data_IF_397425425702
#
_entry.id   IF_397425425702
#
_cell.length_a   1.000
_cell.length_b   1.000
_cell.length_c   1.000
_cell.angle_alpha   90.00
_cell.angle_beta   90.00
_cell.angle_gamma   90.00
#
_symmetry.space_group_name_H-M   'P 1'
#
loop_
_entity.id
_entity.type
_entity.pdbx_description
1 polymer ?
#
# COMPACT_ATOMS: atom_id res chain seq x y z
N UNK A 1 21.03 -14.05 -16.25
CA UNK A 1 19.99 -12.78 -17.06
C UNK A 1 18.70 -13.21 -16.58
N UNK A 2 18.22 -12.17 -15.89
CA UNK A 2 17.34 -11.88 -15.34
C UNK A 2 16.28 -11.80 -16.48
N UNK A 3 15.31 -13.35 -16.75
CA UNK A 3 14.08 -13.08 -17.57
C UNK A 3 12.71 -12.60 -16.86
N UNK A 4 12.39 -11.00 -17.75
CA UNK A 4 11.74 -10.02 -16.98
C UNK A 4 10.54 -10.67 -18.06
N UNK A 5 9.10 -10.53 -17.00
CA UNK A 5 7.78 -11.39 -17.72
C UNK A 5 7.17 -9.83 -18.28
N UNK A 6 7.06 -9.25 -17.02
CA UNK A 6 6.00 -8.37 -17.04
C UNK A 6 6.72 -6.80 -15.89
N UNK A 7 6.36 -5.86 -16.40
CA UNK A 7 7.33 -4.30 -16.06
C UNK A 7 5.42 -3.56 -16.02
N UNK A 8 5.77 -2.57 -14.66
CA UNK A 8 5.02 -1.94 -14.42
C UNK A 8 5.53 -0.48 -13.54
N UNK A 9 5.16 0.62 -14.13
CA UNK A 9 5.68 1.76 -13.78
C UNK A 9 5.00 2.71 -12.68
N UNK A 10 5.08 3.11 -11.16
CA UNK A 10 4.19 3.86 -10.18
C UNK A 10 4.79 4.92 -10.43
N UNK A 11 3.71 5.97 -11.19
CA UNK A 11 4.12 7.03 -11.28
C UNK A 11 4.61 8.08 -10.36
N UNK A 12 3.87 8.18 -9.33
CA UNK A 12 3.68 9.08 -8.03
C UNK A 12 4.70 8.41 -7.47
N UNK A 13 5.66 7.76 -7.27
CA UNK A 13 6.20 7.06 -6.41
C UNK A 13 7.76 6.69 -7.10
N UNK A 14 8.07 7.31 -8.83
CA UNK A 14 9.52 6.01 -9.22
C UNK A 14 9.64 5.48 -9.51
N UNK A 15 9.25 3.91 -9.12
CA UNK A 15 9.37 2.71 -9.05
C UNK A 15 8.93 1.88 -10.66
N UNK A 16 9.63 1.08 -10.67
CA UNK A 16 9.70 0.38 -11.51
C UNK A 16 9.62 -1.28 -10.96
N UNK A 17 8.47 -1.74 -11.65
CA UNK A 17 8.25 -2.87 -10.57
C UNK A 17 8.29 -3.95 -11.70
N UNK A 18 9.56 -5.30 -11.94
CA UNK A 18 10.04 -5.25 -12.45
C UNK A 18 9.38 -7.27 -11.99
N UNK A 19 8.73 -8.18 -12.78
CA UNK A 19 8.57 -9.53 -12.46
C UNK A 19 8.85 -10.07 -13.42
N UNK A 20 9.72 -11.53 -12.83
CA UNK A 20 10.67 -12.25 -13.51
C UNK A 20 9.96 -13.82 -13.31
N UNK A 21 10.32 -14.39 -14.34
CA UNK A 21 9.79 -16.16 -14.90
C UNK A 21 10.26 -16.70 -12.90
N UNK A 22 11.11 -16.70 -12.35
CA UNK A 22 11.74 -17.04 -11.70
C UNK A 22 11.07 -16.76 -9.92
N UNK A 23 9.75 -16.53 -10.09
CA UNK A 23 9.03 -16.65 -9.27
C UNK A 23 9.39 -14.69 -8.51
N UNK A 24 10.41 -13.76 -8.79
CA UNK A 24 10.81 -13.01 -8.08
C UNK A 24 10.07 -11.64 -8.91
N UNK A 25 9.49 -10.65 -7.78
CA UNK A 25 9.27 -9.58 -7.91
C UNK A 25 10.10 -8.31 -7.44
N UNK A 26 10.65 -7.60 -8.54
CA UNK A 26 11.47 -6.58 -7.66
C UNK A 26 11.28 -4.93 -7.90
N UNK A 27 11.35 -4.13 -6.52
CA UNK A 27 10.67 -2.99 -6.92
C UNK A 27 12.30 -2.09 -7.21
N UNK A 28 12.39 -1.36 -8.00
CA UNK A 28 13.58 -0.36 -8.56
C UNK A 28 12.89 0.72 -8.69
N UNK A 29 13.84 2.06 -7.66
CA UNK A 29 13.82 3.13 -7.64
C UNK A 29 14.42 3.77 -9.26
N UNK A 30 13.56 4.36 -10.13
CA UNK A 30 14.26 4.62 -11.93
C UNK A 30 14.73 6.10 -11.36
N UNK A 31 14.62 7.02 -10.45
CA UNK A 31 15.09 8.24 -9.96
C UNK A 31 16.88 8.42 -9.72
N UNK A 32 16.92 7.25 -8.95
CA UNK A 32 17.85 7.01 -8.24
C UNK A 32 18.61 5.59 -8.63
N UNK A 33 18.35 4.75 -8.95
CA UNK A 33 18.72 3.44 -9.95
C UNK A 33 19.07 2.25 -8.93
N UNK A 34 18.32 2.66 -7.49
CA UNK A 34 18.50 1.58 -6.84
C UNK A 34 17.39 0.37 -6.72
N UNK A 35 17.65 -0.47 -5.94
CA UNK A 35 16.31 -1.96 -6.00
C UNK A 35 16.03 -1.47 -4.67
N UNK A 36 14.61 -1.32 -4.63
CA UNK A 36 13.88 -0.96 -2.63
C UNK A 36 13.72 -2.59 -2.45
N UNK A 37 13.08 -2.84 -3.05
CA UNK A 37 12.48 -4.40 -2.61
C UNK A 37 12.62 -5.26 -3.40
N UNK A 38 12.78 -7.06 -2.70
CA UNK A 38 13.04 -7.72 -3.63
C UNK A 38 12.26 -8.85 -3.42
N UNK A 39 11.30 -9.27 -3.37
CA UNK A 39 9.91 -10.31 -2.93
C UNK A 39 10.27 -11.38 -3.77
N UNK A 40 10.31 -12.96 -3.26
CA UNK A 40 10.18 -14.09 -3.39
C UNK A 40 8.63 -14.69 -3.22
N UNK A 41 7.92 -14.64 -4.58
CA UNK A 41 6.26 -14.90 -4.19
C UNK A 41 5.85 -16.30 -4.33
N UNK A 42 6.94 -17.50 -4.56
CA UNK A 42 6.99 -18.70 -4.11
C UNK A 42 5.66 -19.23 -4.98
N UNK A 43 4.96 -19.03 -6.17
CA UNK A 43 3.67 -19.09 -6.29
C UNK A 43 4.06 -19.43 -7.74
N UNK A 44 5.26 -19.85 -8.68
CA UNK A 44 5.32 -20.36 -9.90
C UNK A 44 5.63 -18.52 -10.81
N UNK A 45 5.53 -19.36 -12.22
CA UNK A 45 5.79 -17.99 -13.40
C UNK A 45 4.81 -16.51 -13.01
N UNK A 46 5.19 -15.56 -12.99
CA UNK A 46 4.50 -14.38 -12.60
C UNK A 46 4.01 -13.39 -14.47
N UNK A 47 3.53 -13.82 -15.10
CA UNK A 47 3.12 -13.80 -16.22
C UNK A 47 2.38 -12.65 -16.15
N UNK A 48 1.19 -12.45 -15.24
CA UNK A 48 0.43 -10.93 -14.97
C UNK A 48 0.51 -10.44 -13.70
N UNK A 49 0.57 -9.08 -14.23
CA UNK A 49 0.64 -7.77 -13.25
C UNK A 49 0.02 -6.60 -13.65
N UNK A 50 -0.82 -6.28 -12.57
CA UNK A 50 -1.61 -4.93 -12.79
C UNK A 50 -1.17 -4.05 -11.49
N UNK A 51 -1.17 -2.73 -11.67
CA UNK A 51 -1.27 -1.72 -10.66
C UNK A 51 -2.56 -1.12 -10.40
N UNK A 52 -2.81 -0.94 -9.34
CA UNK A 52 -3.60 -0.30 -8.84
C UNK A 52 -3.21 1.91 -8.89
N UNK A 53 -3.90 2.52 -9.61
CA UNK A 53 -3.91 3.76 -9.90
C UNK A 53 -3.90 5.17 -8.15
N UNK A 54 -4.91 4.08 -7.29
CA UNK A 54 -4.97 5.21 -6.18
C UNK A 54 -4.30 4.64 -5.26
N UNK A 55 -4.17 3.31 -5.00
CA UNK A 55 -3.05 3.06 -3.90
C UNK A 55 -2.44 2.21 -4.62
N UNK A 56 -0.50 2.71 -4.71
CA UNK A 56 0.54 2.02 -5.88
C UNK A 56 0.93 0.64 -5.49
N UNK A 57 -0.56 -0.26 -5.20
CA UNK A 57 -0.21 -1.88 -4.96
C UNK A 57 -0.22 -2.32 -6.35
N UNK A 58 0.97 -3.28 -5.90
CA UNK A 58 0.74 -4.58 -7.66
C UNK A 58 0.02 -5.70 -7.37
N UNK A 59 -0.81 -5.98 -7.98
CA UNK A 59 -1.69 -7.06 -8.43
C UNK A 59 -0.69 -8.28 -9.15
N UNK A 60 -0.42 -9.52 -8.52
CA UNK A 60 -0.14 -10.38 -9.38
C UNK A 60 -0.99 -11.37 -9.43
N UNK A 61 -0.94 -11.88 -10.69
CA UNK A 61 -2.07 -13.52 -11.36
C UNK A 61 -0.69 -14.61 -10.91
N UNK A 62 -1.52 -15.58 -10.07
CA UNK A 62 -0.71 -16.67 -9.99
C UNK A 62 -0.88 -17.89 -11.20
N UNK A 63 -0.36 -18.84 -11.49
CA UNK A 63 -0.99 -19.85 -11.96
C UNK A 63 -2.08 -21.20 -10.98
N UNK A 64 -1.94 -20.73 -9.94
CA UNK A 64 -2.36 -21.23 -8.95
C UNK A 64 -4.66 -20.85 -8.49
N UNK A 65 -4.83 -19.71 -9.66
CA UNK A 65 -5.94 -18.84 -9.78
C UNK A 65 -5.95 -18.21 -8.53
N UNK A 66 -5.05 -17.77 -7.82
CA UNK A 66 -5.18 -16.46 -6.57
C UNK A 66 -4.16 -15.71 -7.17
N UNK A 67 -5.08 -14.53 -6.72
CA UNK A 67 -4.37 -12.85 -7.13
C UNK A 67 -3.73 -12.29 -5.99
N UNK A 68 -2.66 -11.95 -5.66
CA UNK A 68 -1.56 -11.78 -4.12
C UNK A 68 -1.92 -10.43 -4.83
N UNK A 69 -1.84 -9.38 -3.34
CA UNK A 69 -1.44 -8.02 -3.38
C UNK A 69 -0.56 -7.56 -3.02
N UNK A 70 0.80 -7.13 -3.53
CA UNK A 70 2.40 -6.41 -2.90
C UNK A 70 2.11 -5.00 -2.55
N UNK A 71 2.88 -4.67 -1.38
CA UNK A 71 3.62 -3.35 -1.12
C UNK A 71 5.09 -3.57 -1.11
N UNK A 72 5.83 -2.90 -1.29
CA UNK A 72 7.00 -2.54 -1.22
C UNK A 72 7.39 -2.85 0.28
N UNK A 73 6.64 -2.57 1.51
CA UNK A 73 6.88 -2.91 2.83
C UNK A 73 6.68 -3.91 3.77
N UNK A 74 5.83 -5.12 3.21
CA UNK A 74 5.90 -6.33 3.13
C UNK A 74 6.53 -7.22 2.73
N UNK A 75 7.31 -7.76 3.22
CA UNK A 75 7.98 -8.88 2.57
C UNK A 75 6.78 -10.36 1.98
N UNK A 76 5.84 -10.02 2.65
CA UNK A 76 4.71 -11.23 2.56
C UNK A 76 3.60 -10.11 2.03
N UNK A 77 2.60 -11.29 1.02
CA UNK A 77 1.49 -10.27 0.64
C UNK A 77 0.49 -9.85 1.51
N UNK A 78 0.03 -8.66 1.02
CA UNK A 78 -0.91 -7.85 1.75
C UNK A 78 -2.70 -8.50 1.74
N UNK A 79 -2.76 -9.12 0.75
CA UNK A 79 -3.96 -10.03 0.82
C UNK A 79 -3.67 -11.14 -0.20
N UNK A 80 -4.38 -12.36 0.08
CA UNK A 80 -4.07 -13.73 -1.57
C UNK A 80 -5.86 -13.47 -1.30
N UNK A 81 -6.54 -13.35 -2.85
CA UNK A 81 -7.90 -13.64 -3.47
C UNK A 81 -7.89 -14.80 -3.79
N UNK A 82 -8.23 -16.18 -3.77
CA UNK A 82 -8.58 -17.18 -4.46
C UNK A 82 -9.79 -16.40 -5.46
N UNK A 83 -8.96 -15.86 -6.74
CA UNK A 83 -10.13 -15.79 -7.53
C UNK A 83 -10.87 -16.54 -8.52
N UNK A 84 -9.78 -17.62 -9.03
CA UNK A 84 -9.97 -18.73 -10.24
C UNK A 84 -9.62 -19.88 -10.29
N UNK A 85 -10.24 -21.30 -10.28
CA UNK A 85 -9.73 -22.31 -9.93
C UNK A 85 -8.39 -22.68 -11.30
N UNK A 86 -8.02 -22.17 -12.13
CA UNK A 86 -7.54 -22.00 -12.47
C UNK A 86 -6.32 -20.94 -12.61
N UNK A 87 -5.37 -21.15 -13.45
CA UNK A 87 -4.35 -20.14 -13.73
C UNK A 87 -5.42 -18.82 -14.21
N UNK A 88 -4.72 -17.45 -13.38
CA UNK A 88 -4.74 -16.21 -14.05
C UNK A 88 -4.46 -15.72 -15.47
N UNK A 89 -5.11 -14.88 -16.10
CA UNK A 89 -4.45 -15.09 -17.53
C UNK A 89 -4.74 -13.27 -17.75
N UNK A 90 -5.09 -12.74 -16.83
CA UNK A 90 -5.51 -11.21 -16.73
C UNK A 90 -5.99 -10.50 -15.73
N UNK A 91 -5.99 -9.60 -15.42
CA UNK A 91 -6.22 -8.86 -14.29
C UNK A 91 -5.93 -7.27 -14.76
N UNK A 92 -7.06 -6.75 -14.53
CA UNK A 92 -7.21 -4.82 -14.56
C UNK A 92 -7.71 -4.36 -13.34
N UNK A 93 -7.61 -3.53 -12.96
CA UNK A 93 -7.81 -2.39 -11.77
C UNK A 93 -8.27 -1.55 -11.99
N UNK A 94 -9.51 -0.70 -11.66
CA UNK A 94 -10.01 0.49 -12.04
C UNK A 94 -8.93 1.74 -11.77
N UNK A 95 -9.17 2.73 -12.26
CA UNK A 95 -7.99 4.00 -12.33
C UNK A 95 -8.91 4.90 -10.62
N UNK A 96 -10.12 4.69 -10.32
CA UNK A 96 -10.67 4.91 -8.97
C UNK A 96 -10.42 4.11 -7.84
N UNK A 97 -9.55 2.62 -7.98
CA UNK A 97 -9.27 1.68 -7.35
C UNK A 97 -10.17 0.67 -6.41
N UNK A 98 -11.96 0.89 -7.11
CA UNK A 98 -12.70 0.35 -6.62
C UNK A 98 -13.31 -0.88 -6.82
N UNK A 99 -12.80 -1.08 -8.33
CA UNK A 99 -13.55 -2.44 -8.93
C UNK A 99 -11.96 -3.07 -9.42
N UNK A 100 -11.80 -4.41 -9.74
CA UNK A 100 -10.92 -5.03 -10.19
C UNK A 100 -11.46 -6.05 -11.10
N UNK A 101 -11.19 -6.56 -12.22
CA UNK A 101 -12.03 -7.21 -13.50
C UNK A 101 -10.74 -8.55 -13.48
N UNK A 102 -10.68 -10.07 -13.44
CA UNK A 102 -10.33 -10.56 -13.34
C UNK A 102 -10.46 -11.83 -14.35
N UNK A 103 -9.40 -12.66 -14.74
CA UNK A 103 -9.73 -13.48 -15.80
C UNK A 103 -8.65 -14.76 -15.94
N UNK A 104 -9.48 -15.68 -15.71
CA UNK A 104 -8.95 -17.28 -15.45
C UNK A 104 -8.89 -17.96 -16.97
N UNK A 105 -8.13 -19.75 -17.27
CA UNK A 105 -8.39 -20.33 -17.79
C UNK A 105 -9.60 -21.08 -17.66
N UNK A 106 -10.59 -21.14 -16.56
CA UNK A 106 -11.51 -21.37 -16.25
C UNK A 106 -12.92 -20.87 -17.16
N UNK A 107 -12.58 -19.84 -18.34
CA UNK A 107 -13.22 -19.05 -19.26
C UNK A 107 -14.43 -18.63 -18.29
N UNK A 108 -14.14 -17.92 -17.31
CA UNK A 108 -14.76 -16.91 -16.62
C UNK A 108 -13.94 -15.68 -16.63
N UNK A 109 -14.30 -14.57 -16.54
CA UNK A 109 -14.53 -12.90 -16.38
C UNK A 109 -15.24 -12.98 -14.87
N UNK A 110 -14.19 -12.36 -14.12
CA UNK A 110 -15.12 -12.12 -12.68
C UNK A 110 -14.70 -10.76 -12.40
N UNK A 111 -15.71 -9.88 -11.32
CA UNK A 111 -15.51 -8.69 -11.31
C UNK A 111 -15.41 -8.57 -9.90
N UNK A 112 -14.50 -8.07 -8.90
CA UNK A 112 -14.36 -7.99 -7.60
C UNK A 112 -14.61 -6.37 -6.84
N UNK A 113 -15.21 -6.13 -5.73
CA UNK A 113 -14.91 -5.33 -5.33
C UNK A 113 -13.49 -5.74 -4.33
N UNK A 114 -12.72 -4.31 -4.83
CA UNK A 114 -11.43 -4.65 -3.58
C UNK A 114 -11.26 -3.81 -3.01
N UNK A 115 -11.91 -3.17 -2.03
CA UNK A 115 -12.18 -2.61 -1.12
C UNK A 115 -12.61 -3.86 0.13
N UNK A 116 -13.86 -4.56 -0.24
CA UNK A 116 -14.11 -5.86 0.38
C UNK A 116 -13.28 -7.24 0.18
N UNK A 117 -13.24 -7.14 -1.19
CA UNK A 117 -12.34 -8.05 -1.57
C UNK A 117 -13.04 -9.61 -1.84
N UNK A 118 -14.48 -8.71 -2.26
CA UNK A 118 -15.41 -9.89 -2.62
C UNK A 118 -16.06 -9.85 -4.21
N UNK A 119 -16.24 -10.98 -4.88
CA UNK A 119 -16.70 -11.20 -6.08
C UNK A 119 -18.08 -10.70 -5.63
N UNK A 120 -17.93 -9.71 -6.96
CA UNK A 120 -19.68 -9.05 -7.50
C UNK A 120 -20.32 -9.99 -8.28
N UNK A 121 -19.53 -9.96 -9.57
CA UNK A 121 -20.26 -10.75 -10.76
C UNK A 121 -19.51 -11.78 -11.10
N UNK A 122 -20.08 -13.04 -11.80
CA UNK A 122 -18.74 -13.74 -13.07
C UNK A 122 -20.00 -14.14 -13.94
N UNK A 123 -19.33 -13.92 -15.08
CA UNK A 123 -19.50 -14.23 -16.45
C UNK A 123 -18.57 -14.89 -17.55
N UNK A 124 -19.42 -16.33 -18.05
CA UNK A 124 -18.75 -17.08 -18.62
C UNK A 124 -18.77 -16.68 -19.96
N UNK A 125 -17.71 -16.84 -20.23
CA UNK A 125 -17.12 -16.32 -22.14
C UNK A 125 -17.16 -18.18 -22.64
N UNK A 126 -17.08 -18.11 -24.17
CA UNK A 126 -17.22 -19.07 -24.99
C UNK A 126 -15.74 -19.48 -25.42
N UNK A 127 -14.56 -19.05 -25.27
CA UNK A 127 -13.13 -19.31 -25.26
C UNK A 127 -12.81 -18.77 -24.04
N UNK A 128 -11.38 -19.46 -24.14
CA UNK A 128 -10.48 -19.11 -23.12
C UNK A 128 -9.28 -17.75 -23.48
N UNK A 129 -9.48 -16.67 -21.93
CA UNK A 129 -9.17 -15.76 -22.03
C UNK A 129 -7.43 -15.35 -22.12
N UNK A 130 -7.10 -14.13 -22.77
CA UNK A 130 -5.69 -13.90 -22.76
C UNK A 130 -5.53 -12.86 -22.33
N UNK A 131 -6.35 -11.67 -22.10
CA UNK A 131 -5.95 -10.20 -21.17
C UNK A 131 -6.67 -10.00 -20.89
N UNK A 132 -7.22 -8.67 -20.04
CA UNK A 132 -8.08 -7.82 -19.61
C UNK A 132 -7.86 -6.71 -19.26
N UNK A 133 -8.90 -5.28 -19.74
CA UNK A 133 -8.84 -3.97 -20.14
C UNK A 133 -9.61 -3.62 -19.04
N UNK A 134 -9.63 -2.52 -18.26
CA UNK A 134 -10.71 -1.70 -17.93
C UNK A 134 -10.51 -0.36 -18.29
N UNK A 135 -11.36 0.48 -19.03
CA UNK A 135 -11.55 2.40 -19.24
C UNK A 135 -11.86 3.06 -18.39
N UNK A 136 -11.65 4.13 -18.74
CA UNK A 136 -11.50 4.99 -17.40
C UNK A 136 -13.28 5.29 -16.52
N UNK A 137 -14.17 4.78 -17.96
CA UNK A 137 -16.25 4.57 -17.45
C UNK A 137 -16.21 3.31 -16.73
N UNK A 138 -15.25 2.43 -16.55
CA UNK A 138 -15.33 0.82 -16.10
C UNK A 138 -16.50 0.01 -17.28
N UNK A 139 -16.37 0.44 -18.31
CA UNK A 139 -16.16 -0.64 -19.63
C UNK A 139 -15.14 -1.64 -19.78
N UNK A 140 -15.34 -2.84 -19.50
CA UNK A 140 -14.10 -4.09 -19.52
C UNK A 140 -13.81 -4.90 -21.09
N UNK A 141 -13.27 -4.28 -21.55
CA UNK A 141 -12.65 -5.08 -22.74
C UNK A 141 -11.76 -6.86 -22.07
N UNK A 142 -12.28 -7.69 -23.00
CA UNK A 142 -11.81 -9.17 -22.62
C UNK A 142 -11.47 -9.64 -23.93
N UNK A 143 -10.23 -10.38 -23.96
CA UNK A 143 -9.85 -10.90 -25.37
C UNK A 143 -9.86 -12.57 -25.30
N UNK A 144 -10.73 -12.70 -25.86
CA UNK A 144 -11.06 -14.38 -26.51
C UNK A 144 -10.60 -14.86 -28.07
N UNK A 145 -9.65 -15.48 -27.57
CA UNK A 145 -9.32 -16.04 -28.97
C UNK A 145 -8.69 -14.33 -29.90
N UNK A 146 -9.21 -14.67 -30.95
CA UNK A 146 -9.17 -13.68 -31.67
C UNK A 146 -10.05 -12.93 -31.71
N UNK A 147 -11.25 -12.57 -31.51
CA UNK A 147 -12.23 -11.87 -30.53
C UNK A 147 -11.71 -10.95 -29.39
N UNK A 148 -12.36 -10.19 -29.77
CA UNK A 148 -12.28 -8.85 -28.58
C UNK A 148 -13.92 -8.38 -27.91
N UNK A 149 -14.20 -8.80 -26.82
CA UNK A 149 -15.73 -8.58 -26.10
C UNK A 149 -15.83 -7.14 -25.46
N UNK A 150 -16.37 -6.46 -25.51
CA UNK A 150 -16.20 -4.94 -24.27
C UNK A 150 -17.96 -4.89 -23.65
N UNK A 151 -17.43 -5.38 -22.64
CA UNK A 151 -18.62 -5.27 -21.83
C UNK A 151 -18.94 -3.46 -21.06
N UNK A 152 -20.60 -3.48 -21.04
CA UNK A 152 -20.70 -2.07 -20.57
C UNK A 152 -21.44 -1.93 -18.88
N UNK A 153 -21.05 -1.71 -17.91
CA UNK A 153 -21.32 -1.56 -16.54
C UNK A 153 -21.47 -2.96 -16.07
N UNK A 154 -20.59 -3.52 -16.40
CA UNK A 154 -20.16 -4.92 -15.77
C UNK A 154 -20.49 -5.32 -14.15
N UNK A 155 -20.01 -4.26 -13.64
CA UNK A 155 -20.06 -3.66 -11.99
C UNK A 155 -21.46 -3.46 -11.22
N UNK A 156 -22.06 -3.23 -12.11
CA UNK A 156 -23.82 -3.27 -11.85
C UNK A 156 -24.46 -4.87 -11.92
N UNK A 157 -24.01 -5.47 -13.06
CA UNK A 157 -24.54 -6.97 -12.95
C UNK A 157 -25.33 -6.70 -13.91
N UNK A 158 -25.83 -5.61 -14.79
CA UNK A 158 -26.74 -5.89 -15.52
C UNK A 158 -26.36 -6.18 -17.45
N UNK A 159 -24.99 -6.71 -17.50
CA UNK A 159 -24.67 -7.44 -18.72
C UNK A 159 -24.98 -8.96 -19.20
N UNK A 160 -26.10 -9.24 -20.11
CA UNK A 160 -26.34 -10.25 -20.56
C UNK A 160 -25.26 -10.77 -21.97
N UNK A 161 -25.36 -9.60 -23.10
CA UNK A 161 -24.68 -9.71 -24.06
C UNK A 161 -23.39 -8.20 -24.29
N UNK A 162 -22.50 -9.06 -24.81
CA UNK A 162 -21.39 -7.94 -24.98
C UNK A 162 -21.94 -6.49 -25.79
N UNK A 163 -21.11 -5.86 -25.48
CA UNK A 163 -21.42 -4.37 -26.11
C UNK A 163 -20.98 -4.21 -27.46
N UNK A 164 -19.70 -4.61 -27.60
CA UNK A 164 -19.22 -4.98 -28.79
C UNK A 164 -18.58 -6.29 -29.15
N UNK A 165 -18.28 -6.51 -30.11
CA UNK A 165 -18.02 -7.44 -30.59
C UNK A 165 -17.00 -7.02 -31.48
N UNK A 166 -15.79 -7.06 -31.61
CA UNK A 166 -14.20 -7.19 -32.88
C UNK A 166 -13.94 -8.66 -33.08
N UNK A 167 -13.67 -9.03 -34.55
CA UNK A 167 -12.78 -9.63 -34.83
C UNK A 167 -11.80 -9.18 -35.18
N UNK A 168 -10.45 -9.81 -34.48
CA UNK A 168 -9.23 -9.62 -35.15
C UNK A 168 -8.15 -10.77 -36.07
N UNK A 169 -7.66 -10.37 -36.75
CA UNK A 169 -7.43 -11.22 -37.93
C UNK A 169 -6.25 -12.62 -37.51
N UNK A 170 -5.65 -12.22 -35.94
CA UNK A 170 -4.86 -13.01 -35.11
C UNK A 170 -5.22 -13.09 -33.75
N UNK A 171 -5.01 -14.27 -33.14
CA UNK A 171 -4.86 -14.32 -31.93
C UNK A 171 -4.08 -13.24 -30.71
N UNK A 172 -5.24 -12.35 -29.74
CA UNK A 172 -5.08 -11.00 -29.28
C UNK A 172 -4.11 -11.45 -28.19
N UNK A 173 -2.97 -10.85 -28.06
CA UNK A 173 -1.89 -10.67 -27.10
C UNK A 173 -1.92 -9.87 -25.68
N UNK A 174 -2.47 -8.67 -25.77
CA UNK A 174 -2.80 -7.64 -24.95
C UNK A 174 -4.02 -6.49 -25.60
N UNK A 175 -4.49 -5.77 -24.28
CA UNK A 175 -5.86 -4.65 -24.44
C UNK A 175 -4.92 -3.68 -23.61
N UNK A 176 -5.64 -2.79 -24.41
CA UNK A 176 -4.95 -1.31 -23.12
C UNK A 176 -6.15 -0.36 -23.90
N UNK A 177 -6.50 0.37 -23.12
CA UNK A 177 -7.60 1.89 -23.58
C UNK A 177 -6.62 2.62 -23.33
N UNK A 178 -6.76 3.29 -24.38
CA UNK A 178 -6.65 4.75 -24.57
C UNK A 178 -6.68 5.92 -23.51
N UNK A 179 -6.05 6.40 -22.42
CA UNK A 179 -6.58 7.55 -21.48
C UNK A 179 -7.66 8.89 -22.56
N UNK A 180 -8.56 8.83 -21.78
CA UNK A 180 -9.16 10.23 -22.27
C UNK A 180 -9.84 10.18 -23.31
N UNK A 181 -9.61 8.51 -24.82
CA UNK A 181 -9.98 8.52 -25.97
C UNK A 181 -11.17 7.47 -25.83
N UNK A 182 -12.26 7.19 -26.83
CA UNK A 182 -12.78 6.36 -26.73
C UNK A 182 -12.24 5.47 -27.79
N UNK A 183 -10.71 4.96 -27.43
CA UNK A 183 -10.15 3.70 -28.73
C UNK A 183 -9.49 2.92 -27.18
N UNK A 184 -9.61 1.47 -28.06
CA UNK A 184 -8.87 0.32 -27.36
C UNK A 184 -7.76 -0.11 -28.21
N UNK A 185 -6.79 -0.16 -28.01
CA UNK A 185 -5.36 -0.82 -28.50
C UNK A 185 -5.62 -2.33 -28.37
N UNK A 186 -5.13 -3.20 -29.48
CA UNK A 186 -5.40 -4.25 -29.97
C UNK A 186 -4.38 -4.66 -30.08
N UNK A 187 -3.40 -5.87 -29.32
CA UNK A 187 -2.22 -6.17 -29.76
C UNK A 187 -2.63 -7.82 -30.26
N UNK A 188 -2.41 -7.84 -31.54
CA UNK A 188 -2.62 -9.59 -31.88
C UNK A 188 -1.37 -10.08 -32.49
N UNK A 189 -1.71 -11.38 -32.49
CA UNK A 189 -0.35 -12.12 -33.59
C UNK A 189 0.09 -11.14 -34.77
N UNK A 190 -0.67 -10.43 -35.66
CA UNK A 190 -0.17 -9.89 -36.87
C UNK A 190 -0.31 -8.64 -36.92
N UNK A 191 -0.05 -7.89 -35.85
CA UNK A 191 0.48 -6.35 -35.69
C UNK A 191 -0.94 -5.83 -34.17
N UNK A 192 -1.31 -4.36 -34.81
CA UNK A 192 -2.03 -3.80 -34.03
C UNK A 192 -2.94 -3.21 -34.51
N UNK A 193 -4.19 -3.32 -33.91
CA UNK A 193 -5.50 -2.10 -34.63
C UNK A 193 -6.09 -1.89 -33.16
N UNK A 194 -6.12 -0.57 -33.38
CA UNK A 194 -7.07 0.35 -32.97
C UNK A 194 -8.79 0.32 -33.51
N UNK A 195 -9.30 0.26 -32.39
CA UNK A 195 -11.25 -0.49 -31.97
C UNK A 195 -11.60 1.45 -31.50
N UNK A 196 -12.48 2.01 -31.91
CA UNK A 196 -13.32 2.73 -31.18
C UNK A 196 -14.55 2.16 -30.71
N UNK A 197 -14.34 2.53 -29.09
CA UNK A 197 -15.39 2.25 -28.17
C UNK A 197 -16.21 3.23 -28.22
N UNK A 198 -17.27 3.62 -28.10
CA UNK A 198 -18.49 4.81 -27.65
C UNK A 198 -18.06 4.84 -26.35
N UNK A 199 -17.88 5.85 -26.14
CA UNK A 199 -18.04 6.08 -24.34
C UNK A 199 -17.35 5.62 -23.32
N UNK A 200 -16.15 5.15 -23.94
CA UNK A 200 -15.26 4.46 -23.09
C UNK A 200 -13.92 5.15 -22.13
N UNK A 201 -13.98 6.60 -22.96
CA UNK A 201 -12.38 7.76 -22.17
C UNK A 201 -13.16 8.43 -21.58
N UNK A 202 -13.01 9.20 -20.52
CA UNK A 202 -13.68 10.28 -19.84
C UNK A 202 -13.19 11.89 -20.58
N UNK A 203 -13.99 12.13 -20.39
CA UNK A 203 -14.16 13.80 -21.72
C UNK A 203 -13.33 14.04 -21.14
N UNK A 204 -13.63 14.58 -19.46
CA UNK A 204 -12.96 15.77 -19.19
C UNK A 204 -11.84 15.39 -18.37
N UNK A 205 -10.47 15.78 -18.94
CA UNK A 205 -9.31 15.91 -18.68
C UNK A 205 -8.73 16.86 -17.39
N UNK A 206 -8.64 16.11 -16.65
CA UNK A 206 -7.53 17.18 -15.21
C UNK A 206 -6.01 17.76 -16.05
N UNK A 207 -5.98 18.31 -17.02
CA UNK A 207 -4.85 19.29 -17.25
C UNK A 207 -3.27 19.31 -16.67
N UNK A 208 -3.88 19.68 -15.30
CA UNK A 208 -2.73 19.50 -14.35
C UNK A 208 -2.19 17.95 -13.90
N UNK A 209 -2.58 17.32 -13.85
CA UNK A 209 -2.56 15.77 -13.76
C UNK A 209 -1.75 15.46 -15.21
N UNK A 210 -2.39 15.34 -16.01
CA UNK A 210 -2.31 14.88 -17.50
C UNK A 210 -3.04 15.08 -18.62
N UNK A 211 -1.56 15.93 -19.32
CA UNK A 211 -2.32 16.43 -20.68
C UNK A 211 -2.13 15.44 -21.99
N UNK A 212 -2.80 15.63 -22.87
CA UNK A 212 -2.58 15.26 -23.69
C UNK A 212 -2.20 15.55 -24.63
N UNK A 213 -2.58 17.18 -24.42
CA UNK A 213 -1.83 18.08 -25.60
C UNK A 213 -0.67 18.95 -25.02
N UNK A 214 0.22 18.57 -24.41
CA UNK A 214 1.18 19.03 -23.37
C UNK A 214 2.56 19.55 -24.60
N UNK A 215 3.05 20.65 -24.02
CA UNK A 215 3.78 21.49 -24.69
C UNK A 215 5.13 20.73 -24.56
N UNK A 216 6.51 21.33 -24.91
CA UNK A 216 7.51 20.55 -24.45
C UNK A 216 7.69 21.67 -23.23
N UNK A 217 7.34 23.05 -23.30
CA UNK A 217 7.81 23.74 -21.50
C UNK A 217 7.22 23.03 -20.48
N UNK A 218 5.55 22.60 -20.78
CA UNK A 218 4.79 22.55 -19.32
C UNK A 218 5.35 21.02 -19.21
N UNK A 219 5.47 20.04 -20.26
CA UNK A 219 6.55 18.64 -20.26
C UNK A 219 7.57 19.05 -19.20
N UNK A 220 8.35 19.49 -19.52
CA UNK A 220 9.85 19.61 -18.53
C UNK A 220 9.35 20.20 -16.92
N UNK A 221 8.98 21.15 -16.98
CA UNK A 221 8.41 21.66 -15.32
C UNK A 221 7.04 20.40 -14.46
N UNK A 222 6.28 19.74 -15.71
CA UNK A 222 5.56 18.37 -15.48
C UNK A 222 6.77 17.45 -14.06
N UNK A 223 7.43 17.02 -15.58
CA UNK A 223 8.25 15.79 -14.90
C UNK A 223 9.01 16.57 -13.54
N UNK A 224 9.59 17.89 -13.67
CA UNK A 224 10.66 18.39 -12.93
C UNK A 224 9.50 18.18 -11.27
N UNK A 225 7.79 18.73 -11.70
CA UNK A 225 7.25 18.74 -10.46
C UNK A 225 7.00 17.15 -9.36
N UNK A 226 6.69 16.22 -10.62
CA UNK A 226 6.91 15.03 -10.29
C UNK A 226 7.76 14.53 -9.54
N UNK A 227 8.97 14.92 -9.97
CA UNK A 227 9.97 14.71 -9.38
C UNK A 227 10.42 14.99 -7.76
N UNK A 228 9.76 16.10 -7.75
CA UNK A 228 10.35 17.19 -6.27
C UNK A 228 9.02 16.71 -5.48
N UNK A 229 8.01 16.37 -5.97
CA UNK A 229 6.75 15.80 -5.34
C UNK A 229 6.62 13.96 -5.29
N UNK A 230 7.91 13.43 -5.24
CA UNK A 230 7.86 11.70 -5.24
C UNK A 230 7.40 11.26 -3.61
N UNK A 231 6.72 10.38 -3.75
CA UNK A 231 6.58 9.88 -3.00
C UNK A 231 7.57 8.90 -2.46
N UNK A 232 7.78 8.58 -1.01
CA UNK A 232 8.22 7.59 -0.70
C UNK A 232 7.58 6.18 -0.63
N UNK A 233 8.66 4.80 -1.11
CA UNK A 233 8.07 3.77 -0.66
C UNK A 233 7.38 2.81 0.44
N UNK A 234 7.81 4.11 1.22
CA UNK A 234 6.85 3.61 2.39
C UNK A 234 5.60 4.09 2.83
N UNK A 235 4.99 4.62 2.10
CA UNK A 235 3.71 4.91 1.81
C UNK A 235 2.89 4.26 1.23
N UNK A 236 3.02 3.17 0.41
CA UNK A 236 2.70 2.24 0.11
C UNK A 236 1.75 1.45 1.17
N UNK A 237 0.41 1.54 1.21
CA UNK A 237 -0.08 1.27 2.22
C UNK A 237 -1.77 0.70 1.27
N UNK A 238 -2.54 -0.28 2.13
CA UNK A 238 -3.85 -0.68 1.16
C UNK A 238 -5.44 0.31 1.29
N UNK A 239 -5.09 0.80 2.63
CA UNK A 239 -5.76 2.23 2.57
C UNK A 239 -4.60 3.57 2.55
N UNK A 240 -5.20 4.56 1.41
CA UNK A 240 -4.19 5.94 2.05
C UNK A 240 -4.85 7.05 3.00
N UNK A 241 -6.06 6.46 3.47
CA UNK A 241 -6.00 7.27 5.04
C UNK A 241 -5.62 6.66 6.42
N UNK A 242 -4.79 5.76 5.88
CA UNK A 242 -4.29 4.83 7.00
C UNK A 242 -3.16 6.10 7.78
N UNK A 243 -2.40 7.23 7.08
CA UNK A 243 -1.23 8.24 7.47
C UNK A 243 -2.35 8.99 7.83
N UNK A 244 -3.25 9.23 8.17
CA UNK A 244 -4.22 10.14 8.88
C UNK A 244 -4.58 9.64 10.57
N UNK A 245 -4.67 8.12 10.45
CA UNK A 245 -4.86 7.76 11.69
C UNK A 245 -3.78 7.47 12.61
N UNK A 246 -4.10 7.55 13.89
CA UNK A 246 -3.03 7.51 15.28
C UNK A 246 -3.08 5.97 15.27
N UNK A 247 -1.72 5.53 15.65
CA UNK A 247 -1.13 4.62 16.50
C UNK A 247 -1.86 4.23 17.55
N UNK A 248 -3.29 3.45 17.84
CA UNK A 248 -3.78 3.11 19.09
C UNK A 248 -2.87 1.99 19.71
N UNK A 249 -2.14 1.24 19.06
CA UNK A 249 -1.33 -0.03 19.73
C UNK A 249 -0.32 0.23 20.80
N UNK A 250 0.25 1.49 19.74
CA UNK A 250 1.61 2.26 20.37
C UNK A 250 0.74 3.11 21.42
N UNK A 251 -0.06 3.95 21.34
CA UNK A 251 -0.90 4.88 22.57
C UNK A 251 -1.11 4.26 23.78
N UNK A 252 -2.03 3.23 23.56
CA UNK A 252 -2.05 2.15 24.52
C UNK A 252 -1.10 1.64 25.36
N UNK A 253 -0.38 1.41 24.78
CA UNK A 253 1.12 0.80 25.34
C UNK A 253 1.46 2.03 26.55
N UNK A 254 2.00 3.23 25.42
CA UNK A 254 2.51 4.27 26.18
C UNK A 254 1.19 4.81 27.29
N UNK A 255 0.28 4.64 27.26
CA UNK A 255 -0.74 4.90 28.61
C UNK A 255 -0.63 3.83 29.62
N UNK A 256 -0.21 2.41 29.28
CA UNK A 256 0.13 1.33 30.38
C UNK A 256 1.04 1.73 31.05
N UNK A 257 2.58 2.03 30.09
CA UNK A 257 3.34 3.04 30.86
C UNK A 257 3.09 3.86 31.79
N UNK A 258 2.49 4.87 31.53
CA UNK A 258 2.19 6.34 32.32
C UNK A 258 1.32 5.73 33.72
N UNK A 259 0.45 4.80 33.16
CA UNK A 259 -0.58 4.02 34.57
C UNK A 259 0.78 3.42 35.24
N UNK A 260 1.51 2.59 34.88
CA UNK A 260 2.37 2.31 36.23
C UNK A 260 2.76 3.06 36.50
N UNK A 261 3.72 4.15 35.97
CA UNK A 261 4.32 5.26 36.97
C UNK A 261 3.43 5.59 38.05
N UNK A 262 2.40 5.91 37.96
CA UNK A 262 1.39 5.95 38.70
C UNK A 262 1.30 4.85 39.95
N UNK A 263 1.68 4.03 39.92
CA UNK A 263 1.07 2.87 40.98
C UNK A 263 2.23 2.37 41.59
N UNK A 264 3.48 3.48 42.17
CA UNK A 264 4.73 3.22 42.86
C UNK A 264 3.75 3.44 44.35
N UNK A 265 3.61 2.44 45.39
CA UNK A 265 3.26 2.25 46.56
C UNK A 265 4.06 2.89 47.31
N UNK A 266 4.16 3.75 48.09
CA UNK A 266 4.70 4.42 49.26
C UNK A 266 5.25 3.08 50.26
N UNK A 267 6.21 3.33 50.16
CA UNK A 267 6.98 2.10 51.84
C UNK A 267 6.64 2.54 52.58
N UNK A 268 6.40 1.29 53.62
CA UNK A 268 6.23 1.28 54.80
C UNK A 268 6.58 1.86 55.81
N UNK A 269 6.72 3.13 56.17
CA UNK A 269 7.46 3.70 57.43
C UNK A 269 7.77 3.00 58.68
N UNK A 270 8.52 1.93 58.63
CA UNK A 270 8.94 1.14 59.78
C UNK A 270 9.74 2.57 60.93
N UNK A 271 9.17 2.36 61.71
CA UNK A 271 10.12 3.52 62.56
C UNK A 271 9.26 3.04 63.84
N UNK A 272 10.83 2.15 64.27
CA UNK A 272 11.00 2.02 65.50
C UNK A 272 11.30 3.00 66.66
N UNK A 273 10.43 2.89 67.65
CA UNK A 273 10.78 3.88 68.82
C UNK A 273 11.78 3.64 69.94
N UNK A 274 13.17 4.69 70.11
CA UNK A 274 13.85 4.57 70.83
C UNK A 274 13.50 4.82 72.37
N UNK A 275 13.50 3.44 73.01
CA UNK A 275 12.48 3.89 74.66
C UNK A 275 13.52 4.85 75.51
N UNK A 276 13.65 5.94 75.93
CA UNK A 276 13.67 6.61 76.89
C UNK A 276 13.18 7.19 78.30
N UNK A 277 13.04 7.43 79.15
CA UNK A 277 12.67 7.81 80.70
C UNK A 277 11.95 9.08 80.67
N UNK A 278 11.27 9.18 80.50
CA UNK A 278 10.05 10.50 80.31
C UNK A 278 10.55 11.39 80.92
N UNK A 279 10.86 12.78 80.50
CA UNK A 279 11.21 14.01 80.85
C UNK A 279 10.13 15.03 79.89
N UNK A 280 9.63 15.96 81.33
CA UNK A 280 8.18 16.67 80.92
C UNK A 280 8.05 17.82 79.58
N UNK A 281 9.69 17.78 78.77
CA UNK A 281 10.07 18.75 77.95
C UNK A 281 10.26 18.65 76.60
N UNK A 282 9.97 16.68 76.21
CA UNK A 282 10.26 16.70 75.00
C UNK A 282 9.34 16.21 73.62
N UNK A 283 8.67 16.52 74.21
CA UNK A 283 6.84 15.46 72.92
C UNK A 283 7.26 16.28 71.76
N UNK A 284 7.03 17.74 71.86
CA UNK A 284 7.03 19.11 70.31
C UNK A 284 8.54 18.38 69.82
N UNK A 285 9.67 17.87 70.35
CA UNK A 285 10.75 17.73 69.45
C UNK A 285 10.39 16.52 68.68
N UNK A 286 10.21 15.28 69.67
CA UNK A 286 9.67 14.10 68.62
C UNK A 286 9.16 14.01 67.78
N UNK A 287 7.96 14.84 68.05
CA UNK A 287 7.06 15.48 67.08
C UNK A 287 7.41 15.69 65.56
N UNK A 288 8.68 17.06 65.85
CA UNK A 288 8.89 18.31 64.85
C UNK A 288 9.79 17.05 64.12
N UNK A 289 10.93 16.50 64.50
CA UNK A 289 11.73 15.04 63.76
C UNK A 289 11.05 14.09 63.54
N UNK A 290 9.76 13.73 63.77
CA UNK A 290 8.62 12.48 63.10
C UNK A 290 8.71 13.15 62.11
N UNK A 291 8.03 14.73 61.74
CA UNK A 291 7.41 15.40 60.37
C UNK A 291 8.79 15.47 59.49
N UNK A 292 10.05 16.11 60.06
CA UNK A 292 11.28 16.02 59.45
C UNK A 292 11.54 14.88 58.62
N UNK A 293 11.07 13.42 59.08
CA UNK A 293 11.54 12.52 58.75
C UNK A 293 11.02 12.07 57.35
N UNK A 294 9.27 12.62 58.11
CA UNK A 294 8.32 12.45 57.12
C UNK A 294 8.40 13.35 56.04
N UNK A 295 8.91 14.41 55.49
CA UNK A 295 9.38 15.18 55.10
C UNK A 295 10.51 15.41 53.80
N UNK A 296 11.54 14.49 54.51
CA UNK A 296 12.22 14.34 53.78
C UNK A 296 12.11 12.88 52.84
N UNK A 297 11.52 11.84 53.77
CA UNK A 297 11.13 10.48 52.94
C UNK A 297 9.71 10.96 51.49
N UNK A 298 9.25 11.99 52.00
CA UNK A 298 8.32 12.51 50.87
C UNK A 298 9.09 13.25 49.62
N UNK A 299 10.26 14.18 50.04
CA UNK A 299 11.16 14.68 48.76
C UNK A 299 11.80 13.82 48.37
N UNK A 300 12.14 13.14 48.71
CA UNK A 300 13.22 11.69 48.27
C UNK A 300 12.19 11.03 47.58
N UNK A 301 10.86 10.87 47.58
CA UNK A 301 10.20 10.49 46.23
C UNK A 301 9.06 11.12 45.15
N UNK A 302 9.15 12.90 45.99
CA UNK A 302 8.94 13.21 44.47
C UNK A 302 9.84 13.41 43.67
N UNK A 303 11.21 13.25 44.15
CA UNK A 303 12.32 13.61 43.44
C UNK A 303 12.78 12.17 42.30
N UNK A 304 12.16 10.67 43.12
CA UNK A 304 12.33 9.36 42.35
C UNK A 304 11.18 9.41 41.43
N UNK A 305 10.26 10.04 41.69
CA UNK A 305 8.92 10.13 40.53
C UNK A 305 8.96 10.83 39.77
N UNK A 306 10.32 12.21 39.81
CA UNK A 306 10.37 12.90 38.95
C UNK A 306 11.64 12.62 38.34
N UNK A 307 12.60 11.82 38.56
CA UNK A 307 13.51 11.03 38.26
C UNK A 307 12.80 10.07 36.94
N UNK A 308 11.77 9.42 37.50
CA UNK A 308 11.29 8.33 36.64
C UNK A 308 10.60 9.15 35.36
N UNK A 309 9.75 10.07 35.51
CA UNK A 309 9.32 10.92 34.69
C UNK A 309 10.53 11.14 33.30
N UNK A 310 11.39 11.93 33.84
CA UNK A 310 12.49 12.24 33.49
C UNK A 310 13.04 11.18 32.98
N UNK A 311 13.45 10.31 33.26
CA UNK A 311 13.85 9.03 32.54
C UNK A 311 12.49 8.32 31.92
N UNK A 312 11.48 8.77 31.44
CA UNK A 312 10.71 8.20 31.00
C UNK A 312 10.22 9.62 29.72
N UNK A 313 10.70 10.85 29.66
CA UNK A 313 10.42 12.14 28.82
C UNK A 313 11.83 12.02 28.20
N UNK A 314 13.23 11.20 28.89
CA UNK A 314 14.20 11.64 27.76
C UNK A 314 13.70 10.02 27.18
N UNK A 315 13.72 10.82 25.79
CA UNK A 315 13.29 9.79 24.69
C UNK A 315 14.54 9.10 25.09
N UNK A 316 14.39 8.19 24.64
CA UNK A 316 15.54 7.00 23.90
C UNK A 316 16.29 7.79 23.43
N UNK A 317 17.55 8.57 23.28
CA UNK A 317 18.65 8.91 22.41
C UNK A 317 18.11 8.07 21.07
N UNK A 318 17.46 8.96 20.07
CA UNK A 318 17.99 8.11 18.92
C UNK A 318 18.51 7.14 18.71
N UNK A 319 18.63 5.96 18.49
CA UNK A 319 19.82 4.57 18.58
C UNK A 319 20.35 5.77 17.05
N UNK A 320 21.19 5.91 17.14
CA UNK A 320 22.28 7.18 15.87
C UNK A 320 22.11 6.04 14.71
N UNK A 321 20.75 5.90 14.30
CA UNK A 321 20.87 5.76 12.79
C UNK A 321 21.77 6.56 12.39
N UNK A 322 22.82 5.79 11.53
CA UNK A 322 24.19 6.38 10.79
C UNK A 322 23.36 7.98 10.02
N UNK A 323 23.56 8.77 10.64
CA UNK A 323 23.38 10.01 9.40
C UNK A 323 22.59 9.91 8.46
N UNK A 324 21.46 9.63 7.79
CA UNK A 324 21.03 9.49 6.42
C UNK A 324 22.13 10.65 5.87
N UNK A 325 23.28 10.15 4.70
CA UNK A 325 24.10 11.56 4.34
C UNK A 325 22.78 12.28 3.75
N UNK A 326 23.11 13.30 3.97
CA UNK A 326 22.23 14.79 3.18
C UNK A 326 23.08 14.99 2.19
N UNK A 327 22.45 15.00 0.75
CA UNK A 327 22.43 14.88 -0.47
C UNK A 327 23.57 15.66 -0.77
N UNK A 328 23.75 17.27 0.03
CA UNK A 328 24.60 18.30 -0.04
C UNK A 328 26.13 17.54 0.73
N UNK A 329 26.41 16.79 1.41
CA UNK A 329 27.48 16.06 2.22
C UNK A 329 28.13 15.31 0.61
N UNK A 330 27.43 15.12 -0.55
CA UNK A 330 28.54 14.65 -1.48
C UNK A 330 29.21 15.76 -2.25
N UNK A 331 29.39 17.37 -1.95
CA UNK A 331 29.39 18.08 -2.31
C UNK A 331 30.44 18.80 -2.03
N UNK A 332 31.49 17.98 -1.03
CA UNK A 332 32.60 18.53 -0.39
C UNK A 332 33.72 17.55 -0.81
#
# INVERSE_FOLDING_TARGET
MYDTARLEFLSRHFLLVGSSRNSFMNYIDVSVGKQVASFATKSGTLDVMCQNLQTPIIHTGHTNGTVSLWSPNSKEPLVKILTHLSSVKGIAVDDQGNYMATTGLDRKCRIWDVRMFRQLHAYSLPFGVADVSISQKLDVACAVGNHVQVFRGMHNGTCKEPYLVHNCGGVVTDLKFVPWEDVLGIGHANGFTSMLVPGAGDPNVDTLRSNPYETKSQRKEREIKQLLDKLQPELITLNPDDINKVNEGLLELEEEERKKILYIRPMAVQYTPRHKMRSKKSGWKMEARKNIIKDQIRLERNLEKHSAEDHFFEKPEEQVQPKKKHILDRLK
#
